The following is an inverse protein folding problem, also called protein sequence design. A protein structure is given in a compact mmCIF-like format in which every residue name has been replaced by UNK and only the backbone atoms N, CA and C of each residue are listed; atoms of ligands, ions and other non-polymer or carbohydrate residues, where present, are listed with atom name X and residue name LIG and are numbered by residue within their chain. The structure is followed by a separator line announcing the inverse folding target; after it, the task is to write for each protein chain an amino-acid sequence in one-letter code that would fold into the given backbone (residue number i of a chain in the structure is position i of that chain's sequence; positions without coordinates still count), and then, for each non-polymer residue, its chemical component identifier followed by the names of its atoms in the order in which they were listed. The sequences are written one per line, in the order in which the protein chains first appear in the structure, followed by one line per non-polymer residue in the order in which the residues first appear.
data_IF_104648668773
#
_entry.id   IF_104648668773
#
_cell.length_a   1.000
_cell.length_b   1.000
_cell.length_c   1.000
_cell.angle_alpha   90.00
_cell.angle_beta   90.00
_cell.angle_gamma   90.00
#
_symmetry.space_group_name_H-M   'P 1'
#
loop_
_entity.id
_entity.type
_entity.pdbx_description
1 polymer ?
#
# COMPACT_ATOMS: atom_id res chain seq x y z
N UNK A 1 9.24 -5.74 19.07
CA UNK A 1 9.60 -5.46 17.64
C UNK A 1 10.07 -6.94 16.98
N UNK A 2 10.00 -6.57 15.30
CA UNK A 2 10.04 -7.85 14.78
C UNK A 2 10.82 -6.69 13.87
N UNK A 3 12.07 -7.48 12.72
CA UNK A 3 12.31 -6.76 11.50
C UNK A 3 12.20 -7.90 10.38
N UNK A 4 12.00 -7.19 8.86
CA UNK A 4 11.73 -7.67 7.96
C UNK A 4 12.53 -7.52 6.74
N UNK A 5 12.92 -8.00 5.74
CA UNK A 5 14.05 -7.54 4.88
C UNK A 5 12.80 -8.15 3.46
N UNK A 6 12.75 -6.39 2.47
CA UNK A 6 12.17 -6.62 1.53
C UNK A 6 13.05 -6.20 0.46
N UNK A 7 12.18 -5.87 -0.78
CA UNK A 7 12.85 -5.81 -2.11
C UNK A 7 12.75 -4.15 -2.49
N UNK A 8 13.21 -3.14 -2.56
CA UNK A 8 12.52 -1.76 -2.51
C UNK A 8 12.41 -1.58 -3.98
N UNK A 9 11.09 -1.53 -4.50
CA UNK A 9 10.40 -0.98 -5.34
C UNK A 9 10.12 0.30 -5.55
N UNK A 10 9.57 1.19 -4.93
CA UNK A 10 9.98 3.10 -4.91
C UNK A 10 10.95 2.91 -3.93
N UNK A 11 11.92 3.77 -3.21
CA UNK A 11 12.43 3.97 -2.35
C UNK A 11 11.63 5.32 -1.93
N UNK A 12 12.03 5.41 -0.56
CA UNK A 12 11.83 6.65 0.69
C UNK A 12 11.50 5.43 1.96
N UNK A 13 11.41 6.48 2.95
CA UNK A 13 11.40 6.22 4.39
C UNK A 13 9.49 6.87 5.00
N UNK A 14 9.37 5.59 5.57
CA UNK A 14 8.01 5.94 6.54
C UNK A 14 7.61 5.60 7.54
N UNK A 15 6.90 5.93 8.11
CA UNK A 15 6.30 5.27 9.49
C UNK A 15 4.99 5.56 9.68
N UNK A 16 4.11 4.60 9.92
CA UNK A 16 2.63 4.61 9.97
C UNK A 16 2.04 3.56 10.70
N UNK A 17 1.00 3.99 11.02
CA UNK A 17 0.06 2.49 11.77
C UNK A 17 -0.28 1.39 10.78
N UNK A 18 -0.30 0.57 10.77
CA UNK A 18 -0.73 -0.98 10.16
C UNK A 18 -2.04 -0.99 9.77
N UNK A 19 -2.33 -1.37 8.36
CA UNK A 19 -3.55 -1.36 8.06
C UNK A 19 -3.53 -2.79 7.10
N UNK A 20 -4.09 -3.90 7.63
CA UNK A 20 -3.79 -5.02 7.18
C UNK A 20 -4.92 -5.48 6.51
N UNK A 21 -4.46 -6.73 5.40
CA UNK A 21 -5.35 -7.55 4.60
C UNK A 21 -4.53 -8.62 4.09
N UNK A 22 -5.29 -9.90 4.41
CA UNK A 22 -5.15 -11.04 3.85
C UNK A 22 -5.19 -11.85 2.47
N UNK A 23 -6.62 -11.08 2.18
CA UNK A 23 -6.97 -10.99 0.62
C UNK A 23 -6.09 -10.09 -0.44
N UNK A 24 -6.46 -10.34 -1.61
CA UNK A 24 -6.25 -9.34 -2.62
C UNK A 24 -6.52 -8.30 -2.36
N UNK A 25 -5.18 -7.31 -2.58
CA UNK A 25 -6.30 -5.94 -2.83
C UNK A 25 -6.69 -5.33 -4.82
N UNK A 26 -8.11 -5.50 -4.42
CA UNK A 26 -8.37 -5.02 -5.85
C UNK A 26 -8.54 -3.22 -5.80
N UNK A 27 -7.45 -2.57 -6.25
CA UNK A 27 -7.24 -1.44 -6.46
C UNK A 27 -7.94 -0.31 -6.76
N UNK A 28 -8.75 -0.59 -7.92
CA UNK A 28 -9.59 -0.08 -8.56
C UNK A 28 -10.78 -0.05 -7.82
N UNK A 29 -11.38 -1.14 -6.86
CA UNK A 29 -12.31 -1.36 -6.33
C UNK A 29 -12.35 -0.17 -4.93
N UNK A 30 -11.34 -0.38 -4.63
CA UNK A 30 -10.73 0.14 -3.26
C UNK A 30 -10.84 1.34 -3.32
N UNK A 31 -10.29 2.28 -4.06
CA UNK A 31 -9.82 2.83 -4.03
C UNK A 31 -11.07 3.96 -5.21
N UNK A 32 -11.67 3.49 -5.96
CA UNK A 32 -12.36 4.41 -7.17
C UNK A 32 -13.60 5.50 -6.65
N UNK A 33 -14.13 5.15 -5.26
CA UNK A 33 -15.71 5.31 -4.80
C UNK A 33 -14.64 7.03 -3.49
N UNK A 34 -13.41 7.02 -3.09
CA UNK A 34 -13.01 7.49 -2.40
C UNK A 34 -12.41 8.72 -3.31
N UNK A 35 -11.48 8.31 -4.41
CA UNK A 35 -11.24 9.74 -5.29
C UNK A 35 -12.52 9.93 -5.52
N UNK A 36 -13.26 9.35 -6.43
CA UNK A 36 -14.34 10.60 -6.98
C UNK A 36 -15.04 11.30 -6.10
N UNK A 37 -15.06 10.87 -5.09
CA UNK A 37 -16.42 12.04 -4.26
C UNK A 37 -15.85 12.55 -3.21
N UNK A 38 -13.98 12.57 -3.11
CA UNK A 38 -13.43 13.37 -2.47
C UNK A 38 -12.73 12.77 -1.16
N UNK A 39 -13.19 11.85 -1.07
CA UNK A 39 -12.98 11.39 0.68
C UNK A 39 -11.32 11.30 0.51
N UNK A 40 -10.79 12.34 1.81
CA UNK A 40 -9.96 12.59 1.95
C UNK A 40 -8.47 11.71 3.11
N UNK A 41 -9.64 10.55 3.13
CA UNK A 41 -9.32 9.46 4.17
C UNK A 41 -9.34 8.25 3.34
N UNK A 42 -10.01 7.88 1.87
CA UNK A 42 -9.67 7.04 1.24
C UNK A 42 -10.33 5.75 1.57
N UNK A 43 -11.40 5.86 2.38
CA UNK A 43 -12.30 4.84 2.85
C UNK A 43 -12.06 3.46 1.66
N UNK A 44 -12.00 2.32 2.22
CA UNK A 44 -11.82 1.17 1.34
C UNK A 44 -13.28 1.00 0.94
N UNK A 45 -13.64 0.61 -0.73
CA UNK A 45 -14.98 0.82 -1.20
C UNK A 45 -15.22 -0.73 -1.39
N UNK A 46 -14.11 -1.64 -1.28
CA UNK A 46 -14.19 -2.84 -1.94
C UNK A 46 -15.12 -3.60 -1.01
N UNK A 47 -16.54 -3.97 -0.84
CA UNK A 47 -17.21 -4.79 -0.40
C UNK A 47 -17.05 -6.52 -0.19
N UNK A 48 -15.86 -6.83 -1.43
CA UNK A 48 -15.60 -7.74 -1.41
C UNK A 48 -14.20 -8.25 -0.42
N UNK A 49 -13.95 -6.96 -0.08
CA UNK A 49 -12.54 -6.96 1.20
C UNK A 49 -12.96 -6.81 2.59
N UNK A 50 -13.72 -8.05 3.43
CA UNK A 50 -13.52 -7.62 4.90
C UNK A 50 -12.91 -7.42 5.23
N UNK A 51 -11.38 -7.11 5.99
CA UNK A 51 -10.47 -6.94 6.18
C UNK A 51 -10.28 -5.16 6.16
N UNK A 52 -10.76 -4.68 4.96
CA UNK A 52 -10.53 -3.32 4.91
C UNK A 52 -11.50 -2.42 4.36
N UNK A 53 -12.79 -3.09 4.25
CA UNK A 53 -13.67 -2.76 3.58
C UNK A 53 -14.61 -0.93 4.75
N UNK A 54 -14.46 -0.24 4.39
CA UNK A 54 -14.86 1.27 5.07
C UNK A 54 -13.92 1.97 5.72
N UNK A 55 -12.63 0.84 5.66
CA UNK A 55 -11.66 1.72 6.84
C UNK A 55 -10.66 2.62 5.87
N UNK A 56 -9.98 3.58 6.35
CA UNK A 56 -9.52 4.84 5.86
C UNK A 56 -7.77 3.86 5.43
N UNK A 57 -7.58 4.17 4.13
CA UNK A 57 -6.34 3.71 3.62
C UNK A 57 -5.37 4.81 3.80
N UNK A 58 -5.71 5.97 3.25
CA UNK A 58 -4.68 6.88 3.18
C UNK A 58 -4.15 7.72 4.72
N UNK A 59 -2.30 7.32 4.59
CA UNK A 59 -1.47 7.58 5.34
C UNK A 59 -1.25 6.56 6.24
N UNK A 60 -1.60 5.46 5.59
CA UNK A 60 -1.50 4.03 6.49
C UNK A 60 -0.47 3.27 5.95
N UNK A 61 0.16 2.09 6.77
CA UNK A 61 1.16 1.64 6.27
C UNK A 61 -0.07 -0.29 5.35
N UNK A 62 0.00 0.35 4.18
CA UNK A 62 -1.21 -0.89 4.07
C UNK A 62 -0.09 -2.31 3.65
N UNK A 63 -0.57 -2.93 4.16
CA UNK A 63 -0.19 -4.74 4.25
C UNK A 63 -0.67 -5.64 3.53
N UNK A 64 -0.30 -6.06 2.39
CA UNK A 64 -0.85 -6.77 1.75
C UNK A 64 -0.24 -8.26 1.04
N UNK A 65 -1.19 -9.27 0.55
CA UNK A 65 -0.33 -10.11 -0.37
C UNK A 65 -0.07 -10.12 -1.81
N UNK A 66 -0.71 -9.15 -2.11
CA UNK A 66 -0.83 -8.77 -4.13
C UNK A 66 -2.42 -8.02 -4.35
N UNK A 67 -1.94 -7.15 -5.46
CA UNK A 67 -2.98 -6.67 -6.05
C UNK A 67 -3.39 -7.55 -6.95
N UNK A 68 -5.06 -7.53 -7.13
CA UNK A 68 -6.12 -7.99 -7.95
C UNK A 68 -6.64 -7.39 -8.85
N UNK A 69 -7.64 -7.33 -9.89
CA UNK A 69 -8.66 -6.88 -10.30
C UNK A 69 -7.86 -6.49 -11.49
N UNK A 70 -8.78 -4.74 -11.99
CA UNK A 70 -8.64 -4.52 -13.30
C UNK A 70 -6.95 -3.86 -13.72
N UNK A 71 -6.57 -4.00 -14.90
CA UNK A 71 -5.91 -3.32 -15.72
C UNK A 71 -5.19 -1.79 -15.18
N UNK A 72 -6.27 -1.41 -14.81
CA UNK A 72 -6.09 -0.04 -14.46
C UNK A 72 -5.62 0.10 -13.23
N UNK A 73 -5.51 -0.85 -12.87
CA UNK A 73 -4.72 -0.31 -10.87
C UNK A 73 -4.02 0.12 -11.01
N UNK A 74 -2.84 0.28 -11.92
CA UNK A 74 -1.49 1.17 -11.59
C UNK A 74 -2.28 2.40 -11.61
N UNK A 75 -2.98 2.55 -12.81
CA UNK A 75 -3.57 4.12 -12.63
C UNK A 75 -3.93 4.63 -12.07
N UNK A 76 -5.26 3.96 -11.53
CA UNK A 76 -5.33 4.09 -9.89
C UNK A 76 -4.40 4.61 -8.80
N UNK A 77 -3.87 3.85 -8.11
CA UNK A 77 -2.60 4.26 -7.41
C UNK A 77 -1.78 5.43 -7.75
N UNK A 78 -1.31 5.77 -8.95
CA UNK A 78 -0.67 6.65 -9.60
C UNK A 78 -2.29 8.51 -9.09
N UNK A 79 -3.32 7.91 -9.51
CA UNK A 79 -4.22 9.19 -8.73
C UNK A 79 -4.24 9.26 -7.83
N UNK A 80 -4.81 7.90 -6.75
CA UNK A 80 -4.37 7.77 -5.60
C UNK A 80 -3.24 8.96 -4.85
N UNK A 81 -1.98 9.21 -5.37
CA UNK A 81 -0.64 9.69 -4.62
C UNK A 81 -0.59 11.32 -5.52
N UNK A 82 -1.56 11.37 -6.82
CA UNK A 82 -1.44 12.37 -7.23
C UNK A 82 -2.75 13.72 -6.83
N UNK A 83 -3.81 12.95 -5.72
CA UNK A 83 -4.87 13.74 -5.23
C UNK A 83 -4.11 13.52 -3.39
N UNK A 84 -3.45 12.66 -3.08
CA UNK A 84 -2.21 13.03 -1.94
C UNK A 84 -3.66 12.36 -1.28
N UNK A 85 -4.14 11.18 -1.58
CA UNK A 85 -5.19 10.05 -1.20
C UNK A 85 -4.12 8.68 -1.03
N UNK A 86 -3.05 8.92 -0.59
CA UNK A 86 -2.25 7.44 -1.14
C UNK A 86 -2.21 7.13 0.57
N UNK A 87 -1.63 5.57 0.70
CA UNK A 87 -1.16 5.22 1.60
C UNK A 87 0.24 5.87 2.04
N UNK A 88 0.88 5.87 3.36
CA UNK A 88 1.83 6.48 3.39
C UNK A 88 2.97 5.26 3.21
N UNK A 89 2.58 4.02 2.65
CA UNK A 89 3.33 3.65 1.99
C UNK A 89 2.47 1.68 1.99
N UNK A 90 3.35 1.16 0.71
CA UNK A 90 2.41 -0.24 0.36
C UNK A 90 3.49 -1.47 0.76
N UNK A 91 3.39 -2.31 1.50
CA UNK A 91 4.33 -3.93 2.27
C UNK A 91 3.26 -5.06 1.44
N UNK A 92 3.99 -5.17 0.33
CA UNK A 92 3.71 -6.67 -0.40
C UNK A 92 4.67 -8.07 0.45
N UNK A 93 3.70 -8.44 0.68
CA UNK A 93 3.85 -10.34 1.28
C UNK A 93 5.30 -10.85 -0.31
N UNK A 94 4.14 -10.85 -1.57
CA UNK A 94 4.39 -11.49 -2.43
C UNK A 94 5.13 -10.32 -3.42
N UNK A 95 5.95 -10.98 -4.57
CA UNK A 95 6.42 -9.82 -5.64
C UNK A 95 5.36 -8.96 -6.35
N UNK A 96 5.31 -7.36 -6.15
CA UNK A 96 4.29 -6.83 -6.97
C UNK A 96 4.15 -7.25 -8.27
N UNK A 97 3.24 -7.01 -8.78
CA UNK A 97 2.48 -7.12 -10.06
C UNK A 97 2.46 -5.85 -10.99
N UNK A 98 3.12 -6.20 -12.26
CA UNK A 98 4.06 -5.32 -13.12
C UNK A 98 2.68 -3.83 -12.90
N UNK A 99 1.78 -4.32 -12.85
CA UNK A 99 0.44 -3.13 -12.80
C UNK A 99 0.75 -2.34 -12.13
N UNK A 100 0.67 -2.79 -10.52
CA UNK A 100 0.74 -1.83 -9.50
C UNK A 100 2.40 -1.33 -9.30
N UNK A 101 3.21 -2.12 -10.02
CA UNK A 101 4.84 -1.58 -9.86
C UNK A 101 4.58 -0.41 -10.80
N UNK A 102 4.32 -0.46 -11.93
CA UNK A 102 3.80 1.13 -12.83
C UNK A 102 3.11 1.85 -12.41
N UNK A 103 2.34 2.17 -11.97
CA UNK A 103 2.03 2.96 -10.89
C UNK A 103 2.17 3.78 -9.92
N UNK A 104 2.84 3.34 -9.00
CA UNK A 104 3.57 3.46 -7.97
C UNK A 104 5.09 3.97 -8.22
N UNK A 105 5.97 3.36 -9.36
CA UNK A 105 6.81 4.04 -9.83
C UNK A 105 6.76 5.56 -10.54
N UNK A 106 5.78 5.81 -11.75
CA UNK A 106 5.09 6.53 -12.03
C UNK A 106 4.72 7.44 -11.13
N UNK A 107 4.42 7.28 -10.13
CA UNK A 107 4.03 8.03 -8.88
C UNK A 107 5.45 9.07 -8.48
N UNK A 108 6.19 7.83 -8.04
CA UNK A 108 7.45 8.62 -7.95
C UNK A 108 8.60 9.63 -8.95
N UNK A 109 8.11 9.16 -10.16
CA UNK A 109 9.31 9.77 -11.15
C UNK A 109 8.49 11.22 -11.08
N UNK A 110 7.01 10.70 -11.41
CA UNK A 110 5.69 12.50 -11.99
C UNK A 110 5.54 13.07 -11.42
N UNK A 111 5.18 12.15 -10.16
CA UNK A 111 4.65 13.39 -9.08
C UNK A 111 5.98 13.76 -7.62
N UNK A 112 6.21 12.92 -6.83
CA UNK A 112 7.06 13.85 -5.97
C UNK A 112 7.55 12.20 -5.64
N UNK A 113 9.15 12.31 -5.45
CA UNK A 113 10.13 10.80 -4.95
C UNK A 113 9.21 10.92 -3.52
N UNK A 114 9.42 9.51 -2.96
CA UNK A 114 8.94 9.16 -1.41
C UNK A 114 7.57 9.30 -1.09
N UNK A 115 6.74 10.00 -2.00
CA UNK A 115 5.54 10.16 -1.59
C UNK A 115 4.92 8.86 -1.21
N UNK A 116 5.30 7.57 -1.89
CA UNK A 116 4.53 6.59 -1.11
C UNK A 116 5.37 5.13 -1.47
N UNK A 117 6.76 4.96 -0.68
CA UNK A 117 7.37 4.05 -0.60
C UNK A 117 7.16 2.59 -0.90
N UNK A 118 7.34 1.71 -1.75
CA UNK A 118 6.85 0.24 -1.78
C UNK A 118 7.98 -0.87 -1.82
N UNK A 119 8.03 -1.62 -0.67
CA UNK A 119 8.35 -2.80 -0.70
C UNK A 119 7.66 -4.13 -0.96
N UNK A 120 8.44 -4.82 -2.02
CA UNK A 120 7.34 -6.75 -1.89
C UNK A 120 8.65 -7.35 -1.48
N UNK A 121 7.78 -8.72 -1.31
CA UNK A 121 8.50 -9.93 -0.96
C UNK A 121 8.92 -10.12 0.41
N UNK A 122 8.20 -9.30 0.68
CA UNK A 122 8.21 -9.35 2.69
C UNK A 122 8.12 -10.57 3.08
N UNK A 123 7.52 -11.81 2.45
CA UNK A 123 7.17 -12.62 2.77
C UNK A 123 5.93 -12.83 3.55
N UNK A 124 5.54 -14.41 3.98
CA UNK A 124 4.32 -14.58 4.54
C UNK A 124 4.45 -14.29 6.10
N UNK A 125 5.13 -14.83 6.62
CA UNK A 125 6.32 -14.49 8.17
C UNK A 125 5.69 -13.21 8.17
N UNK A 126 5.70 -12.14 7.70
CA UNK A 126 6.07 -10.67 7.52
C UNK A 126 4.25 -10.47 7.80
N UNK A 127 3.82 -10.71 6.91
CA UNK A 127 1.92 -10.88 6.42
C UNK A 127 1.00 -11.48 8.34
N UNK A 128 1.96 -12.43 8.49
CA UNK A 128 1.81 -12.85 9.36
C UNK A 128 1.62 -12.74 11.13
N UNK A 129 3.01 -11.82 11.26
CA UNK A 129 3.50 -10.97 12.25
C UNK A 129 2.52 -9.48 12.39
N UNK A 130 2.06 -9.18 11.61
CA UNK A 130 1.40 -7.73 11.62
C UNK A 130 0.01 -7.88 11.39
N UNK A 131 -0.18 -6.71 12.26
CA UNK A 131 -1.25 -6.51 12.81
C UNK A 131 -2.18 -5.12 12.81
N UNK A 132 -3.34 -5.08 12.45
CA UNK A 132 -4.14 -3.52 12.35
C UNK A 132 -3.44 -2.83 13.49
N UNK A 133 -3.16 -1.39 14.09
CA UNK A 133 -2.67 -0.60 14.83
C UNK A 133 -1.09 -0.67 15.28
N UNK A 134 -0.36 -1.67 14.82
CA UNK A 134 1.13 -2.04 14.86
C UNK A 134 2.27 -0.75 14.23
N UNK A 135 2.71 -0.13 14.65
CA UNK A 135 3.65 0.90 14.07
C UNK A 135 4.66 0.13 13.32
N UNK A 136 4.33 0.27 12.17
CA UNK A 136 5.50 0.09 11.20
C UNK A 136 6.52 1.30 10.36
N UNK A 137 7.52 0.96 10.43
CA UNK A 137 8.72 1.70 9.81
C UNK A 137 9.83 1.19 9.09
N UNK A 138 9.59 1.81 7.65
CA UNK A 138 10.62 1.65 6.42
C UNK A 138 11.54 2.30 6.35
N UNK A 139 12.77 1.84 6.13
CA UNK A 139 14.01 2.33 6.10
C UNK A 139 14.38 2.05 4.90
N UNK A 140 15.82 3.16 4.37
CA UNK A 140 15.56 3.14 2.70
C UNK A 140 16.50 1.94 2.29
N UNK A 141 16.74 0.92 2.47
CA UNK A 141 17.09 0.07 2.06
C UNK A 141 16.12 -1.29 2.14
N UNK A 142 14.80 -1.23 2.35
CA UNK A 142 13.52 -2.38 2.23
C UNK A 142 13.71 -3.05 3.52
N UNK A 143 14.53 -2.31 4.40
CA UNK A 143 13.73 -3.33 5.90
C UNK A 143 12.63 -2.44 6.50
N UNK A 144 11.97 -3.54 6.89
CA UNK A 144 10.86 -2.74 7.42
C UNK A 144 10.92 -3.34 9.06
N UNK A 145 10.72 -2.40 9.90
CA UNK A 145 10.55 -2.64 11.42
C UNK A 145 8.95 -2.47 11.82
N UNK A 146 8.39 -3.74 12.82
CA UNK A 146 7.02 -3.80 13.37
C UNK A 146 7.06 -3.92 14.40
N UNK A 147 6.63 -2.72 15.10
CA UNK A 147 6.23 -2.60 16.97
C UNK A 147 5.13 -2.64 17.13
#
# INVERSE_FOLDING_TARGET
MKTFQGRVVTPGCAQAEALVTHGGLNTLASFQKSLQFGDKTAKCGDQNNPDLYGKPMAGKALCLPQTIGSTTGGLVLYCACAMDRQPACMLFANPIDSLAAAGAILADVWLQPGKMPVVDSLGEEFLSYVKDGMTVTIGPNGLVTVE
#
